data_IF_594750467735
#
_entry.id   IF_594750467735
#
_cell.length_a   1.000
_cell.length_b   1.000
_cell.length_c   1.000
_cell.angle_alpha   90.00
_cell.angle_beta   90.00
_cell.angle_gamma   90.00
#
_symmetry.space_group_name_H-M   'P 1'
#
loop_
_entity.id
_entity.type
_entity.pdbx_description
1 polymer ?
#
# COMPACT_ATOMS: atom_id res chain seq x y z
N UNK A 1 11.64 -5.05 81.29
CA UNK A 1 10.45 -5.24 80.18
C UNK A 1 11.83 -6.78 79.32
N UNK A 2 11.20 -7.31 79.00
CA UNK A 2 11.91 -8.91 78.21
C UNK A 2 12.19 -8.82 77.16
N UNK A 3 13.52 -8.32 76.86
CA UNK A 3 13.95 -8.04 75.43
C UNK A 3 14.81 -9.06 74.85
N UNK A 4 13.59 -10.27 75.38
CA UNK A 4 13.82 -11.72 74.50
C UNK A 4 13.14 -12.19 73.24
N UNK A 5 12.03 -11.41 72.87
CA UNK A 5 11.15 -11.38 72.08
C UNK A 5 11.77 -11.53 70.57
N UNK A 6 13.12 -10.49 70.41
CA UNK A 6 13.23 -10.02 69.06
C UNK A 6 14.30 -11.17 68.87
N UNK A 7 14.80 -11.70 69.61
CA UNK A 7 16.18 -12.96 68.90
C UNK A 7 15.17 -13.86 67.94
N UNK A 8 13.86 -14.21 68.01
CA UNK A 8 13.17 -15.28 67.46
C UNK A 8 12.53 -15.42 65.79
N UNK A 9 12.90 -14.10 65.18
CA UNK A 9 12.20 -13.85 64.08
C UNK A 9 13.17 -14.48 63.19
N UNK A 10 12.37 -16.14 62.24
CA UNK A 10 13.33 -16.41 61.50
C UNK A 10 13.84 -15.26 60.51
N UNK A 11 15.00 -15.25 60.02
CA UNK A 11 15.22 -14.01 58.51
C UNK A 11 14.78 -14.18 57.43
N UNK A 12 13.63 -12.76 56.91
CA UNK A 12 13.63 -12.91 56.26
C UNK A 12 14.21 -14.14 54.73
N UNK A 13 14.69 -13.71 54.38
CA UNK A 13 15.94 -14.72 53.48
C UNK A 13 15.19 -16.66 53.90
N UNK A 14 15.53 -17.10 55.02
CA UNK A 14 15.26 -18.44 55.53
C UNK A 14 13.40 -18.53 54.93
N UNK A 15 12.48 -17.62 54.87
CA UNK A 15 11.10 -17.77 54.84
C UNK A 15 11.07 -17.74 53.28
N UNK A 16 11.98 -16.64 52.53
CA UNK A 16 12.16 -16.65 51.11
C UNK A 16 12.64 -17.88 50.56
N UNK A 17 13.60 -18.15 50.76
CA UNK A 17 14.14 -19.90 50.53
C UNK A 17 13.01 -21.00 50.55
N UNK A 18 12.42 -21.06 51.79
CA UNK A 18 11.09 -22.20 52.27
C UNK A 18 10.06 -22.10 50.94
N UNK A 19 9.71 -20.48 50.52
CA UNK A 19 8.97 -20.50 49.25
C UNK A 19 9.58 -20.61 48.21
N UNK A 20 10.99 -20.78 47.78
CA UNK A 20 11.44 -21.12 46.66
C UNK A 20 11.45 -22.73 46.17
N UNK A 21 12.06 -23.16 47.23
CA UNK A 21 12.09 -24.34 47.85
C UNK A 21 11.33 -25.65 46.83
N UNK A 22 9.52 -24.93 46.60
CA UNK A 22 8.49 -26.01 45.70
C UNK A 22 8.69 -25.73 44.78
N UNK A 23 8.87 -24.55 44.01
CA UNK A 23 9.17 -23.80 42.64
C UNK A 23 10.13 -23.72 42.17
N UNK A 24 11.47 -24.76 42.34
CA UNK A 24 12.72 -25.64 41.64
C UNK A 24 12.47 -25.79 40.39
N UNK A 25 11.26 -27.25 40.07
CA UNK A 25 10.77 -27.34 39.03
C UNK A 25 10.46 -26.74 37.88
N UNK A 26 9.27 -25.07 38.74
CA UNK A 26 8.96 -24.36 37.77
C UNK A 26 10.08 -23.48 37.14
N UNK A 27 11.28 -22.81 38.42
CA UNK A 27 12.22 -22.34 37.36
C UNK A 27 13.46 -23.38 36.35
N UNK A 28 13.18 -24.30 36.84
CA UNK A 28 13.94 -25.62 35.37
C UNK A 28 12.91 -25.12 34.00
N UNK A 29 11.48 -25.19 34.01
CA UNK A 29 11.29 -25.31 32.86
C UNK A 29 10.73 -24.08 32.41
N UNK A 30 10.92 -22.27 33.24
CA UNK A 30 10.95 -21.46 32.63
C UNK A 30 11.31 -21.15 31.39
N UNK A 31 12.57 -21.50 30.92
CA UNK A 31 13.37 -20.98 29.97
C UNK A 31 12.76 -21.65 28.98
N UNK A 32 11.81 -22.68 28.71
CA UNK A 32 11.14 -23.92 27.49
C UNK A 32 10.14 -23.36 27.68
N UNK A 33 9.09 -22.48 28.67
CA UNK A 33 8.08 -21.55 28.54
C UNK A 33 8.30 -20.45 27.79
N UNK A 34 9.72 -19.51 28.09
CA UNK A 34 9.81 -18.76 27.92
C UNK A 34 10.55 -18.82 25.98
N UNK A 35 10.68 -19.88 25.71
CA UNK A 35 11.08 -19.99 24.41
C UNK A 35 10.04 -20.66 23.40
N UNK A 36 9.09 -21.04 24.18
CA UNK A 36 7.43 -21.73 23.58
C UNK A 36 7.07 -20.02 23.05
N UNK A 37 6.86 -19.38 24.28
CA UNK A 37 5.89 -18.23 24.03
C UNK A 37 6.40 -17.37 23.34
N UNK A 38 7.63 -17.38 23.14
CA UNK A 38 8.39 -16.43 21.97
C UNK A 38 8.21 -17.13 20.79
N UNK A 39 8.38 -18.48 20.28
CA UNK A 39 7.80 -18.95 18.72
C UNK A 39 6.72 -18.75 18.95
N UNK A 40 5.64 -18.39 19.47
CA UNK A 40 3.95 -18.35 19.33
C UNK A 40 4.33 -17.11 18.88
N UNK A 41 4.53 -16.19 20.08
CA UNK A 41 4.72 -14.53 19.53
C UNK A 41 5.33 -13.94 18.49
N UNK A 42 6.31 -14.95 17.89
CA UNK A 42 7.27 -14.35 16.44
C UNK A 42 6.18 -15.16 14.88
N UNK A 43 5.49 -15.99 15.53
CA UNK A 43 4.36 -16.43 14.32
C UNK A 43 3.13 -15.67 14.18
N UNK A 44 2.90 -15.22 15.38
CA UNK A 44 1.54 -14.18 14.81
C UNK A 44 2.28 -13.17 14.66
N UNK A 45 3.31 -12.81 14.96
CA UNK A 45 3.91 -11.07 14.60
C UNK A 45 4.11 -10.88 13.43
N UNK A 46 4.99 -12.08 12.45
CA UNK A 46 5.17 -12.11 11.15
C UNK A 46 3.88 -12.41 10.50
N UNK A 47 3.36 -13.10 11.26
CA UNK A 47 1.67 -13.30 10.15
C UNK A 47 0.66 -11.69 9.96
N UNK A 48 1.40 -11.02 11.26
CA UNK A 48 0.59 -9.38 10.92
C UNK A 48 1.24 -8.96 9.84
N UNK A 49 2.62 -8.68 10.20
CA UNK A 49 3.31 -8.07 9.41
C UNK A 49 3.37 -8.07 7.34
N UNK A 50 3.11 -9.92 7.84
CA UNK A 50 3.11 -10.31 6.10
C UNK A 50 1.61 -9.98 5.64
N UNK A 51 0.72 -9.56 6.04
CA UNK A 51 -0.73 -8.61 5.63
C UNK A 51 -0.55 -7.57 5.92
N UNK A 52 0.01 -6.94 6.66
CA UNK A 52 0.39 -5.37 6.26
C UNK A 52 1.14 -5.11 4.82
N UNK A 53 2.17 -6.38 4.58
CA UNK A 53 2.86 -5.82 3.89
C UNK A 53 2.13 -6.05 2.28
N UNK A 54 1.14 -7.16 2.50
CA UNK A 54 0.55 -7.60 1.45
C UNK A 54 -0.20 -6.50 0.69
N UNK A 55 -1.10 -5.90 1.96
CA UNK A 55 -2.14 -5.05 2.01
C UNK A 55 -1.72 -3.54 0.80
N UNK A 56 -0.37 -3.35 1.58
CA UNK A 56 0.27 -1.92 1.68
C UNK A 56 1.05 -2.17 -0.34
N UNK A 57 1.31 -3.71 -0.33
CA UNK A 57 1.78 -3.92 -1.99
C UNK A 57 0.76 -3.87 -2.59
N UNK A 58 -0.29 -3.94 -3.03
CA UNK A 58 -1.67 -3.95 -3.00
C UNK A 58 -1.94 -2.85 -3.35
N UNK A 59 -2.16 -1.40 -2.80
CA UNK A 59 -1.98 -0.28 -2.04
C UNK A 59 -1.04 0.39 -3.54
N UNK A 60 -0.15 0.17 -3.59
CA UNK A 60 1.29 0.37 -4.39
C UNK A 60 1.04 0.47 -5.43
N UNK A 61 0.63 -1.20 -6.12
CA UNK A 61 -0.15 -1.34 -7.93
C UNK A 61 -0.98 -0.56 -7.70
N UNK A 62 -2.32 -0.72 -7.07
CA UNK A 62 -3.53 0.48 -7.56
C UNK A 62 -3.04 1.85 -7.97
N UNK A 63 -2.05 2.56 -6.86
CA UNK A 63 -1.93 3.60 -7.32
C UNK A 63 -0.81 4.03 -8.70
N UNK A 64 0.20 2.87 -9.02
CA UNK A 64 0.66 3.16 -9.91
C UNK A 64 -0.14 3.04 -11.22
N UNK A 65 -1.04 2.18 -11.42
CA UNK A 65 -2.76 1.82 -12.49
C UNK A 65 -3.07 2.96 -12.29
N UNK A 66 -3.59 3.71 -11.01
CA UNK A 66 -3.79 5.47 -11.06
C UNK A 66 -2.78 6.37 -11.87
N UNK A 67 -1.98 6.86 -11.54
CA UNK A 67 -0.82 7.21 -12.02
C UNK A 67 -1.06 6.96 -13.69
N UNK A 68 -0.99 5.64 -14.03
CA UNK A 68 -0.69 5.71 -15.59
C UNK A 68 -2.18 5.94 -16.80
N UNK A 69 -3.32 5.53 -15.76
CA UNK A 69 -4.56 6.03 -16.10
C UNK A 69 -4.28 7.58 -16.76
N UNK A 70 -3.79 8.23 -15.16
CA UNK A 70 -3.87 9.64 -15.65
C UNK A 70 -2.86 10.20 -16.79
N UNK A 71 -1.87 9.50 -16.78
CA UNK A 71 -1.17 9.62 -17.38
C UNK A 71 -1.56 9.73 -18.97
N UNK A 72 -2.30 8.47 -19.29
CA UNK A 72 -2.87 8.41 -20.58
C UNK A 72 -4.23 9.53 -20.53
N UNK A 73 -4.69 9.74 -19.85
CA UNK A 73 -5.94 10.33 -19.85
C UNK A 73 -5.06 12.07 -20.21
N UNK A 74 -4.48 12.64 -19.60
CA UNK A 74 -3.54 13.67 -20.05
C UNK A 74 -2.99 13.60 -21.19
N UNK A 75 -2.60 12.81 -22.00
CA UNK A 75 -2.03 12.57 -23.40
C UNK A 75 -2.97 12.42 -24.17
N UNK A 76 -4.24 11.90 -23.67
CA UNK A 76 -6.01 12.12 -24.99
C UNK A 76 -6.33 13.78 -24.78
N UNK A 77 -6.25 14.23 -23.70
CA UNK A 77 -6.12 15.60 -23.65
C UNK A 77 -5.84 16.53 -24.15
N UNK A 78 -4.23 16.57 -24.44
CA UNK A 78 -3.25 16.99 -24.87
C UNK A 78 -3.17 16.88 -26.44
N UNK A 79 -3.06 16.02 -26.77
CA UNK A 79 -3.53 15.37 -27.84
C UNK A 79 -4.60 16.13 -28.70
N UNK A 80 -6.08 15.52 -27.77
CA UNK A 80 -7.14 16.28 -28.54
C UNK A 80 -7.39 17.40 -28.66
N UNK A 81 -7.15 18.43 -27.89
CA UNK A 81 -6.24 19.91 -28.08
C UNK A 81 -5.50 20.35 -29.21
N UNK A 82 -4.43 19.81 -29.64
CA UNK A 82 -2.86 20.13 -30.29
C UNK A 82 -4.05 19.48 -31.40
N UNK A 83 -4.61 18.42 -31.90
CA UNK A 83 -5.58 18.18 -32.83
C UNK A 83 -6.57 19.20 -33.33
N UNK A 84 -7.41 19.62 -32.06
CA UNK A 84 -8.13 20.58 -32.45
C UNK A 84 -7.51 22.23 -33.01
N UNK A 85 -6.89 22.69 -32.60
CA UNK A 85 -6.09 23.23 -32.61
C UNK A 85 -5.39 23.21 -33.96
N UNK A 86 -4.73 22.03 -34.84
CA UNK A 86 -4.23 21.82 -35.54
C UNK A 86 -5.56 21.98 -37.02
N UNK A 87 -6.89 21.89 -36.78
CA UNK A 87 -8.07 21.42 -37.19
C UNK A 87 -8.66 23.05 -37.34
N UNK A 88 -8.44 23.75 -36.35
CA UNK A 88 -9.02 25.38 -36.36
C UNK A 88 -8.14 26.12 -37.29
N UNK A 89 -6.83 25.63 -37.40
CA UNK A 89 -5.46 26.47 -38.67
C UNK A 89 -6.02 26.11 -39.84
N UNK A 90 -5.98 25.17 -40.23
CA UNK A 90 -6.04 24.47 -41.49
C UNK A 90 -7.50 24.87 -41.78
N UNK A 91 -8.68 24.55 -41.41
CA UNK A 91 -10.23 24.66 -41.95
C UNK A 91 -10.86 25.93 -41.48
N UNK A 92 -10.23 26.81 -40.69
CA UNK A 92 -10.96 28.21 -40.30
C UNK A 92 -12.11 27.92 -39.70
N UNK A 93 -12.87 26.74 -39.11
CA UNK A 93 -14.31 26.24 -38.75
C UNK A 93 -13.77 25.39 -37.17
N UNK A 94 -14.43 25.68 -36.35
CA UNK A 94 -14.54 24.44 -35.18
C UNK A 94 -15.03 23.69 -35.12
N UNK A 95 -14.46 22.28 -35.39
CA UNK A 95 -15.09 20.92 -34.50
C UNK A 95 -15.66 21.26 -33.39
N UNK A 96 -16.43 21.65 -33.15
CA UNK A 96 -17.62 21.57 -32.15
C UNK A 96 -16.85 20.63 -30.86
N UNK A 97 -16.65 21.91 -29.36
CA UNK A 97 -16.44 21.18 -28.09
C UNK A 97 -17.25 19.85 -27.51
N UNK A 98 -15.88 18.65 -27.68
CA UNK A 98 -16.27 17.57 -27.18
C UNK A 98 -16.87 17.12 -26.73
N UNK A 99 -18.47 17.33 -26.16
CA UNK A 99 -18.98 17.09 -24.83
C UNK A 99 -19.42 15.75 -25.29
N UNK A 100 -18.90 14.62 -24.69
CA UNK A 100 -19.45 12.55 -24.25
C UNK A 100 -20.71 12.46 -26.22
N UNK A 101 -20.30 12.72 -26.91
CA UNK A 101 -21.28 12.14 -27.79
C UNK A 101 -20.26 12.16 -29.45
N UNK A 102 -19.87 10.82 -29.79
CA UNK A 102 -19.26 10.66 -31.08
C UNK A 102 -20.05 10.84 -31.93
N UNK A 103 -19.98 12.11 -33.17
CA UNK A 103 -20.75 12.27 -34.19
C UNK A 103 -19.28 12.18 -35.12
N UNK A 104 -19.90 10.54 -36.24
CA UNK A 104 -19.32 10.64 -36.84
C UNK A 104 -19.26 11.41 -38.68
N UNK A 105 -18.34 12.73 -38.78
CA UNK A 105 -17.91 13.44 -40.03
C UNK A 105 -17.60 12.79 -40.97
N UNK A 106 -18.39 12.82 -42.24
CA UNK A 106 -18.12 12.60 -43.67
C UNK A 106 -17.16 13.55 -44.35
N UNK A 107 -15.93 13.21 -44.51
CA UNK A 107 -14.72 13.97 -44.76
C UNK A 107 -15.39 14.50 -46.65
N UNK A 108 -14.81 15.54 -46.79
CA UNK A 108 -15.18 16.45 -47.72
C UNK A 108 -14.54 15.78 -49.23
N UNK A 109 -14.56 15.48 -49.99
CA UNK A 109 -14.43 15.15 -51.03
C UNK A 109 -12.85 15.69 -51.46
N UNK A 110 -12.10 14.64 -51.90
CA UNK A 110 -10.87 15.16 -52.48
C UNK A 110 -11.45 16.21 -53.54
N UNK A 111 -10.19 17.16 -53.94
CA UNK A 111 -9.92 18.17 -54.88
C UNK A 111 -9.94 17.23 -56.37
N UNK A 112 -10.74 17.02 -57.04
CA UNK A 112 -10.07 16.39 -58.47
C UNK A 112 -8.80 17.33 -59.09
N UNK A 113 -7.85 15.75 -59.27
CA UNK A 113 -6.44 16.59 -59.54
C UNK A 113 -6.87 16.97 -60.80
N UNK A 114 -6.55 18.31 -61.30
CA UNK A 114 -6.59 18.89 -62.50
C UNK A 114 -5.43 18.24 -63.36
N UNK A 115 -5.53 16.85 -64.42
CA UNK A 115 -5.20 16.50 -65.23
C UNK A 115 -4.49 17.56 -66.00
N UNK A 116 -3.27 18.51 -65.84
CA UNK A 116 -2.42 19.10 -67.07
C UNK A 116 -2.10 18.20 -68.27
N UNK A 117 -3.16 18.80 -69.05
CA UNK A 117 -3.34 18.69 -70.36
C UNK A 117 -1.26 18.86 -71.08
N UNK A 118 -0.68 17.55 -71.69
CA UNK A 118 0.10 17.60 -72.39
C UNK A 118 0.06 18.53 -73.28
N UNK A 119 1.19 19.41 -73.63
CA UNK A 119 0.85 20.27 -74.83
C UNK A 119 0.91 19.93 -76.47
#
# INVERSE_FOLDING_TARGET
>A
MNFKFIQNMPSFSVIAFRLVLPLEPLLYLMPFYALFYFSVWQGIETAKWKRLIHEKAIEKEDLIRRNDDLKIGIVSYTSAERIEALYRRTYQYLPISLGNRIITIELPAEPKAVKKEPF
#
